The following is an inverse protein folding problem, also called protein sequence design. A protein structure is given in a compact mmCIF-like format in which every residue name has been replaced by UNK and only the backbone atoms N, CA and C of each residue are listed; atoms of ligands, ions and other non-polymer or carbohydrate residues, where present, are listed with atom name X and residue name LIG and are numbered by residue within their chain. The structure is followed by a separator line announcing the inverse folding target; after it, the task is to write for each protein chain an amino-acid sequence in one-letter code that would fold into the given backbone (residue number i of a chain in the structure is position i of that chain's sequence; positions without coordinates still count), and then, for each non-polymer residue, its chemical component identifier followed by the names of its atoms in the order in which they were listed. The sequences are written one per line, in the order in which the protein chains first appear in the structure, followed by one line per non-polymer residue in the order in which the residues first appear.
data_IF_667365518101
#
_entry.id   IF_667365518101
#
_cell.length_a   1.000
_cell.length_b   1.000
_cell.length_c   1.000
_cell.angle_alpha   90.00
_cell.angle_beta   90.00
_cell.angle_gamma   90.00
#
_symmetry.space_group_name_H-M   'P 1'
#
loop_
_entity.id
_entity.type
_entity.pdbx_description
1 polymer ?
#
# COMPACT_ATOMS: atom_id res chain seq x y z
N UNK A 1 11.54 -33.54 24.34
CA UNK A 1 10.07 -34.35 24.82
C UNK A 1 9.48 -35.32 23.67
N UNK A 2 9.59 -36.32 23.97
CA UNK A 2 9.41 -37.21 22.95
C UNK A 2 8.13 -36.95 21.96
N UNK A 3 8.12 -37.52 20.74
CA UNK A 3 6.95 -37.45 19.73
C UNK A 3 6.56 -39.16 19.99
N UNK A 4 5.37 -39.28 20.49
CA UNK A 4 4.91 -40.56 21.01
C UNK A 4 3.93 -41.57 19.86
N UNK A 5 3.34 -40.41 19.15
CA UNK A 5 3.20 -41.18 17.44
C UNK A 5 2.77 -40.38 16.63
N UNK A 6 2.90 -40.51 15.25
CA UNK A 6 1.63 -39.52 14.17
C UNK A 6 0.77 -40.79 13.61
N UNK A 7 -0.56 -39.87 13.69
CA UNK A 7 -0.93 -40.89 12.61
C UNK A 7 -2.42 -40.29 11.93
N UNK A 8 -2.48 -40.78 10.26
CA UNK A 8 -3.30 -39.75 9.17
C UNK A 8 -4.60 -40.33 9.77
N UNK A 9 -5.26 -39.31 9.84
CA UNK A 9 -6.81 -39.15 9.90
C UNK A 9 -7.31 -39.39 8.63
N UNK A 10 -8.89 -39.68 8.61
CA UNK A 10 -9.14 -40.12 7.94
C UNK A 10 -9.78 -39.46 6.65
N UNK A 11 -9.82 -38.16 6.81
CA UNK A 11 -10.23 -36.65 6.27
C UNK A 11 -9.08 -35.63 6.10
N UNK A 12 -8.03 -36.14 5.55
CA UNK A 12 -6.52 -35.73 5.15
C UNK A 12 -6.26 -34.50 6.23
N UNK A 13 -5.79 -35.00 7.46
CA UNK A 13 -5.46 -33.84 8.23
C UNK A 13 -4.65 -35.44 9.15
N UNK A 14 -3.81 -34.53 9.71
CA UNK A 14 -2.81 -35.48 10.28
C UNK A 14 -2.42 -34.57 11.44
N UNK A 15 -2.96 -35.72 13.00
CA UNK A 15 -3.01 -35.43 14.40
C UNK A 15 -1.49 -35.59 14.85
N UNK A 16 -1.17 -34.50 15.17
CA UNK A 16 0.15 -35.06 16.12
C UNK A 16 -0.12 -34.57 17.57
N UNK A 17 -0.23 -35.61 18.47
CA UNK A 17 -0.33 -35.98 19.72
C UNK A 17 0.90 -35.87 20.56
N UNK A 18 0.87 -34.35 21.44
CA UNK A 18 1.88 -34.57 22.62
C UNK A 18 1.63 -35.02 24.24
N UNK A 19 2.52 -34.84 24.76
CA UNK A 19 2.16 -35.70 26.72
C UNK A 19 2.23 -34.18 26.99
N UNK A 20 1.26 -34.73 28.08
CA UNK A 20 -0.08 -34.26 28.84
C UNK A 20 -0.27 -32.93 28.93
N UNK A 21 1.00 -31.51 28.50
CA UNK A 21 0.81 -30.57 28.77
C UNK A 21 0.64 -29.40 27.54
N UNK A 22 0.64 -29.98 26.52
CA UNK A 22 0.25 -29.13 25.22
C UNK A 22 -0.62 -29.41 24.50
N UNK A 23 -1.09 -28.01 24.04
CA UNK A 23 -2.66 -28.54 23.41
C UNK A 23 -2.62 -29.43 21.90
N UNK A 24 -3.04 -30.08 21.29
CA UNK A 24 -2.94 -30.78 20.24
C UNK A 24 -3.30 -29.36 19.04
N UNK A 25 -2.60 -29.83 18.09
CA UNK A 25 -2.61 -29.62 16.86
C UNK A 25 -3.40 -30.32 15.66
N UNK A 26 -4.62 -29.72 14.98
CA UNK A 26 -4.70 -30.50 13.89
C UNK A 26 -3.98 -29.37 12.70
N UNK A 27 -3.15 -29.83 11.45
CA UNK A 27 -3.09 -29.99 10.31
C UNK A 27 -3.55 -30.05 8.99
N UNK A 28 -4.81 -29.21 8.28
CA UNK A 28 -5.46 -29.60 7.54
C UNK A 28 -4.27 -30.09 6.22
N UNK A 29 -4.25 -31.45 5.43
CA UNK A 29 -4.00 -31.33 4.24
C UNK A 29 -5.37 -31.23 3.17
N UNK A 30 -5.41 -29.87 2.51
CA UNK A 30 -6.30 -29.55 1.67
C UNK A 30 -6.16 -29.86 -0.04
N UNK A 31 -4.53 -30.08 -0.28
CA UNK A 31 -4.04 -30.89 -1.48
C UNK A 31 -3.41 -31.63 -1.40
N UNK A 32 -3.23 -32.62 -2.69
CA UNK A 32 -2.41 -33.69 -2.65
C UNK A 32 -1.15 -33.50 -3.24
N UNK A 33 -0.05 -33.79 -2.14
CA UNK A 33 1.05 -33.20 -2.47
C UNK A 33 2.05 -32.54 -1.59
N UNK A 34 1.41 -32.07 -0.63
CA UNK A 34 2.41 -31.39 0.48
C UNK A 34 2.44 -32.20 2.12
N UNK A 35 3.35 -32.50 2.18
CA UNK A 35 4.17 -33.67 3.49
C UNK A 35 4.75 -32.14 4.16
N UNK A 36 4.19 -31.96 5.43
CA UNK A 36 4.87 -30.88 6.65
C UNK A 36 5.27 -32.04 7.84
N UNK A 37 6.94 -31.61 7.47
CA UNK A 37 7.78 -32.04 8.76
C UNK A 37 8.24 -31.15 9.70
N UNK A 38 7.79 -31.66 11.01
CA UNK A 38 8.31 -30.75 12.31
C UNK A 38 9.12 -31.59 12.74
N UNK A 39 10.50 -30.63 12.83
CA UNK A 39 11.74 -31.05 13.52
C UNK A 39 12.13 -30.52 14.67
N UNK A 40 12.71 -30.77 15.82
CA UNK A 40 12.83 -29.67 16.53
C UNK A 40 14.28 -29.90 16.89
N UNK A 41 14.96 -28.56 17.35
CA UNK A 41 16.82 -28.52 18.01
C UNK A 41 16.50 -27.65 19.20
N UNK A 42 17.74 -27.42 19.93
CA UNK A 42 18.05 -27.00 20.89
C UNK A 42 17.50 -25.52 20.74
N UNK A 43 17.04 -24.94 19.86
CA UNK A 43 16.84 -23.36 19.79
C UNK A 43 15.38 -23.49 19.42
N UNK A 44 14.25 -24.09 19.24
CA UNK A 44 12.85 -24.11 18.84
C UNK A 44 12.60 -25.07 18.01
N UNK A 45 11.12 -25.25 17.49
CA UNK A 45 10.58 -26.14 16.73
C UNK A 45 10.75 -25.72 15.56
N UNK A 46 10.78 -26.20 14.11
CA UNK A 46 11.16 -26.13 12.74
C UNK A 46 9.97 -26.69 12.29
N UNK A 47 9.64 -25.87 11.40
CA UNK A 47 8.87 -26.61 10.18
C UNK A 47 8.91 -25.99 9.07
N UNK A 48 9.42 -27.66 8.96
CA UNK A 48 10.08 -28.27 7.29
C UNK A 48 8.58 -28.27 5.99
N UNK A 49 7.89 -27.81 4.98
CA UNK A 49 6.75 -28.16 4.42
C UNK A 49 8.06 -28.71 2.70
N UNK A 50 7.51 -30.17 2.67
CA UNK A 50 8.07 -30.34 1.38
C UNK A 50 6.14 -30.81 0.25
N UNK A 51 6.81 -30.30 -1.38
CA UNK A 51 5.42 -30.28 -1.46
C UNK A 51 5.77 -31.71 -3.10
N UNK A 52 4.91 -32.39 -3.16
CA UNK A 52 5.63 -34.07 -4.00
C UNK A 52 5.03 -33.67 -5.96
N UNK A 53 4.24 -32.34 -6.10
CA UNK A 53 3.81 -32.20 -7.50
C UNK A 53 3.09 -31.39 -8.10
N UNK A 54 4.37 -30.25 -7.80
CA UNK A 54 4.28 -29.05 -8.99
C UNK A 54 5.68 -28.66 -9.15
N UNK A 55 6.36 -29.71 -9.82
CA UNK A 55 7.71 -28.89 -10.23
C UNK A 55 8.00 -27.61 -9.59
N UNK A 56 8.32 -27.84 -8.49
CA UNK A 56 9.44 -26.76 -7.11
C UNK A 56 10.02 -27.39 -6.74
N UNK A 57 11.11 -27.29 -7.10
CA UNK A 57 12.75 -27.70 -6.37
C UNK A 57 13.07 -26.01 -5.73
N UNK A 58 13.16 -25.86 -4.38
CA UNK A 58 13.70 -25.11 -3.96
C UNK A 58 15.11 -25.74 -3.09
N UNK A 59 15.99 -26.28 -3.73
CA UNK A 59 17.45 -27.09 -3.17
C UNK A 59 18.03 -25.76 -2.33
N UNK A 60 18.50 -26.66 -1.46
CA UNK A 60 19.47 -25.72 -0.21
C UNK A 60 19.79 -24.22 -0.54
N UNK A 61 18.80 -23.54 -0.52
CA UNK A 61 19.64 -22.37 -0.59
C UNK A 61 18.67 -20.86 -2.07
N UNK A 62 17.58 -21.51 -2.22
CA UNK A 62 17.38 -20.75 -3.86
C UNK A 62 15.65 -20.83 -2.78
N UNK A 63 15.68 -19.84 -2.75
CA UNK A 63 14.48 -18.90 -2.56
C UNK A 63 13.17 -19.59 -3.38
N UNK A 64 12.09 -19.63 -3.03
CA UNK A 64 11.16 -19.59 -4.20
C UNK A 64 10.49 -18.19 -4.46
N UNK A 65 11.00 -18.01 -5.82
CA UNK A 65 11.13 -16.92 -6.89
C UNK A 65 9.40 -16.98 -7.44
N UNK A 66 8.65 -16.12 -6.53
CA UNK A 66 6.94 -16.66 -7.18
C UNK A 66 6.98 -14.81 -7.82
N UNK A 67 7.12 -15.37 -9.64
CA UNK A 67 6.95 -14.32 -10.30
C UNK A 67 5.33 -13.95 -10.51
N UNK A 68 5.11 -12.48 -9.61
CA UNK A 68 3.79 -11.53 -9.74
C UNK A 68 3.87 -10.84 -8.10
N UNK A 69 3.09 -10.00 -8.40
CA UNK A 69 2.99 -8.58 -8.08
C UNK A 69 3.10 -9.30 -6.53
N UNK A 70 3.92 -8.73 -5.37
CA UNK A 70 4.07 -9.21 -3.89
C UNK A 70 2.86 -8.49 -2.82
N UNK A 71 1.86 -9.17 -2.49
CA UNK A 71 0.95 -8.57 -1.64
C UNK A 71 1.46 -8.64 -0.49
N UNK A 72 2.14 -7.34 0.00
CA UNK A 72 2.43 -7.22 1.26
C UNK A 72 1.04 -6.17 2.20
N UNK A 73 0.98 -7.53 3.38
CA UNK A 73 -0.22 -7.03 4.15
C UNK A 73 0.39 -6.96 5.72
N UNK A 74 0.21 -5.44 6.52
CA UNK A 74 0.13 -5.18 7.72
C UNK A 74 -0.68 -6.04 8.47
N UNK A 75 -0.46 -5.68 9.69
CA UNK A 75 -1.17 -6.05 11.39
C UNK A 75 -2.05 -4.69 11.44
N UNK A 76 -2.67 -4.75 12.93
CA UNK A 76 -3.16 -3.85 12.91
C UNK A 76 -2.84 -2.70 14.33
N UNK A 77 -1.43 -2.67 14.06
CA UNK A 77 -0.69 -2.03 14.79
C UNK A 77 0.48 -1.38 14.01
N UNK A 78 1.26 -0.10 14.44
CA UNK A 78 2.08 0.27 13.34
C UNK A 78 3.07 -0.34 12.94
N UNK A 79 3.03 -0.18 11.36
CA UNK A 79 4.04 -1.53 11.27
C UNK A 79 5.45 -0.63 9.95
N UNK A 80 6.05 -1.52 9.88
CA UNK A 80 7.62 -0.72 8.62
C UNK A 80 7.05 -2.04 7.34
N UNK A 81 6.57 -1.46 6.33
CA UNK A 81 6.74 -2.36 5.15
C UNK A 81 7.64 -2.37 3.75
N UNK A 82 7.99 -2.88 3.45
CA UNK A 82 9.28 -2.65 2.02
C UNK A 82 8.86 -3.72 1.45
N UNK A 83 8.37 -2.60 0.02
CA UNK A 83 8.52 -3.57 -1.05
C UNK A 83 10.16 -3.71 -1.61
N UNK A 84 10.27 -4.38 -3.00
CA UNK A 84 11.20 -4.59 -3.93
C UNK A 84 11.74 -3.86 -5.05
N UNK A 85 12.65 -4.47 -5.98
CA UNK A 85 12.48 -3.65 -7.36
C UNK A 85 11.32 -3.80 -8.28
N UNK A 86 10.66 -5.12 -7.69
CA UNK A 86 9.28 -5.68 -8.35
C UNK A 86 8.03 -4.78 -8.45
N UNK A 87 7.15 -4.71 -9.27
CA UNK A 87 5.71 -3.76 -8.87
C UNK A 87 5.35 -4.92 -7.40
N UNK A 88 4.58 -4.17 -6.59
CA UNK A 88 4.12 -4.68 -5.11
C UNK A 88 3.15 -4.45 -4.66
N UNK A 89 2.26 -4.91 -4.01
CA UNK A 89 0.72 -4.26 -3.41
C UNK A 89 0.80 -3.93 -2.44
N UNK A 90 0.81 -3.06 -1.45
CA UNK A 90 1.08 -2.54 0.06
C UNK A 90 0.41 -2.21 0.51
N UNK A 91 -0.44 -3.24 1.66
CA UNK A 91 -1.11 -1.93 2.99
C UNK A 91 -1.15 -2.58 4.55
N UNK A 92 -0.94 -1.26 5.00
CA UNK A 92 -1.10 -1.49 6.18
C UNK A 92 -2.03 -1.53 6.90
N UNK A 93 -3.51 -1.18 7.01
CA UNK A 93 -4.58 -1.49 7.75
C UNK A 93 -5.23 -0.58 8.84
N UNK A 94 -4.38 -1.11 9.80
CA UNK A 94 -4.86 0.25 11.00
C UNK A 94 -3.31 0.41 11.62
N UNK A 95 -2.94 1.31 11.95
CA UNK A 95 -2.03 1.60 12.89
C UNK A 95 -1.36 3.29 12.02
N UNK A 96 -0.51 3.50 12.60
CA UNK A 96 0.55 4.72 12.02
C UNK A 96 1.68 4.05 11.48
N UNK A 97 1.74 3.66 10.05
CA UNK A 97 2.27 2.82 9.49
C UNK A 97 3.42 3.41 8.31
N UNK A 98 4.28 2.64 8.14
CA UNK A 98 5.10 3.19 7.56
C UNK A 98 5.43 2.53 5.70
N UNK A 99 4.86 2.53 4.68
CA UNK A 99 5.35 1.47 3.55
C UNK A 99 6.47 2.38 2.69
N UNK A 100 7.43 1.79 2.00
CA UNK A 100 8.11 2.22 0.85
C UNK A 100 7.84 0.76 0.36
N UNK A 101 7.11 1.51 -1.11
CA UNK A 101 7.48 0.97 -2.67
C UNK A 101 8.97 -0.01 -3.02
N UNK A 102 9.61 0.93 -3.07
CA UNK A 102 11.09 0.44 -3.90
C UNK A 102 11.38 0.99 -5.46
N UNK A 103 11.07 0.16 -6.24
CA UNK A 103 11.43 0.10 -7.86
C UNK A 103 10.39 -0.57 -8.43
N UNK A 104 9.99 -0.57 -9.37
CA UNK A 104 8.66 -1.12 -10.04
C UNK A 104 7.49 0.12 -9.92
N UNK A 105 6.48 -0.23 -10.17
CA UNK A 105 4.74 -0.03 -9.96
C UNK A 105 4.24 -0.68 -9.27
N UNK A 106 4.08 0.24 -8.10
CA UNK A 106 3.57 -0.30 -6.96
C UNK A 106 2.33 0.37 -6.39
N UNK A 107 1.36 -0.20 -6.07
CA UNK A 107 0.23 -0.14 -5.46
C UNK A 107 0.10 -0.19 -3.87
N UNK A 108 0.00 1.35 -3.13
CA UNK A 108 -0.23 1.68 -1.62
C UNK A 108 -1.13 1.89 -1.36
N UNK A 109 -1.41 1.20 0.09
CA UNK A 109 -2.56 1.94 0.83
C UNK A 109 -2.37 1.91 2.09
N UNK A 110 -2.70 3.41 2.96
CA UNK A 110 -1.76 3.50 4.26
C UNK A 110 -3.34 2.99 5.15
N UNK A 111 -4.82 2.54 4.96
CA UNK A 111 -5.95 2.20 5.00
C UNK A 111 -6.53 3.45 6.27
N UNK A 112 -5.80 2.58 7.58
CA UNK A 112 -6.55 4.09 9.23
C UNK A 112 -5.32 4.58 9.80
N UNK A 113 -4.94 5.97 9.95
CA UNK A 113 -3.99 6.03 10.98
C UNK A 113 -3.18 7.36 10.17
N UNK A 114 -2.24 7.77 10.48
CA UNK A 114 -1.24 8.43 10.44
C UNK A 114 -0.19 7.85 9.54
N UNK A 115 -0.34 7.76 8.26
CA UNK A 115 0.77 6.76 7.96
C UNK A 115 1.71 7.12 6.51
N UNK A 116 2.71 7.28 6.48
CA UNK A 116 3.46 7.62 5.92
C UNK A 116 4.33 6.65 4.44
N UNK A 117 3.50 6.99 3.07
CA UNK A 117 3.78 6.43 2.07
C UNK A 117 5.16 6.78 1.07
N UNK A 118 5.74 5.80 0.54
CA UNK A 118 7.02 6.47 -0.18
C UNK A 118 6.88 5.37 -1.49
N UNK A 119 6.45 5.96 -2.63
CA UNK A 119 6.38 5.21 -3.41
C UNK A 119 7.72 4.53 -4.10
N UNK A 120 8.30 5.27 -4.73
CA UNK A 120 9.63 4.55 -5.80
C UNK A 120 10.35 5.63 -6.69
N UNK A 121 10.48 5.25 -7.91
CA UNK A 121 11.35 5.21 -8.75
C UNK A 121 11.01 5.33 -10.18
N UNK A 122 9.82 4.52 -10.40
CA UNK A 122 8.98 4.34 -11.05
C UNK A 122 7.20 4.68 -10.79
N UNK A 123 6.49 4.58 -11.61
CA UNK A 123 4.96 4.85 -11.46
C UNK A 123 3.98 4.55 -10.87
N UNK A 124 4.26 5.03 -9.97
CA UNK A 124 3.26 4.63 -8.30
C UNK A 124 1.62 4.77 -7.93
N UNK A 125 0.78 4.20 -7.35
CA UNK A 125 -0.15 4.69 -7.04
C UNK A 125 -0.25 4.37 -4.97
N UNK A 126 -0.54 5.81 -4.95
CA UNK A 126 -0.31 6.34 -3.58
C UNK A 126 -1.83 6.47 -2.93
N UNK A 127 -2.37 5.79 -2.07
CA UNK A 127 -3.81 5.70 -1.46
C UNK A 127 -3.36 6.18 0.40
N UNK A 128 -3.64 7.36 0.99
CA UNK A 128 -3.47 7.88 2.51
C UNK A 128 -4.25 6.67 3.29
N UNK A 129 -5.43 6.30 2.88
CA UNK A 129 -6.31 5.92 3.68
C UNK A 129 -7.31 7.41 4.36
N UNK A 130 -7.38 7.22 6.33
CA UNK A 130 -7.92 8.04 7.10
C UNK A 130 -7.43 8.49 8.19
N UNK A 131 -6.97 9.68 7.93
CA UNK A 131 -5.66 10.32 9.55
C UNK A 131 -5.38 11.55 8.71
N UNK A 132 -3.91 11.33 8.85
CA UNK A 132 -3.01 12.22 8.59
C UNK A 132 -1.75 12.27 8.09
N UNK A 133 -1.96 11.86 6.65
CA UNK A 133 -1.00 11.30 5.98
C UNK A 133 0.14 11.73 5.75
N UNK A 134 1.48 11.54 5.24
CA UNK A 134 2.34 11.74 4.00
C UNK A 134 2.32 10.65 3.05
N UNK A 135 2.11 11.54 1.90
CA UNK A 135 2.64 10.73 0.11
C UNK A 135 3.67 11.41 0.00
N UNK A 136 4.48 10.46 -0.59
CA UNK A 136 5.78 11.17 -1.29
C UNK A 136 6.23 10.16 -2.82
N UNK A 137 5.39 10.37 -3.98
CA UNK A 137 5.63 9.45 -5.05
C UNK A 137 7.93 9.32 -5.40
N UNK A 138 8.23 10.45 -5.01
CA UNK A 138 9.75 10.68 -5.52
C UNK A 138 9.48 10.94 -7.02
N UNK A 139 9.82 10.12 -7.61
CA UNK A 139 10.09 9.80 -9.09
C UNK A 139 9.24 8.78 -10.07
N UNK A 140 8.90 9.09 -10.87
CA UNK A 140 7.86 8.72 -11.67
C UNK A 140 6.50 9.15 -12.85
N UNK A 141 5.53 9.22 -12.79
CA UNK A 141 4.44 9.50 -13.05
C UNK A 141 3.66 9.05 -11.88
N UNK A 142 3.38 9.90 -10.76
CA UNK A 142 2.69 9.37 -9.53
C UNK A 142 1.35 10.05 -9.38
N UNK A 143 0.31 8.59 -9.29
CA UNK A 143 -0.74 9.05 -8.47
C UNK A 143 -1.19 9.07 -7.33
N UNK A 144 -1.37 9.97 -6.90
CA UNK A 144 -2.00 10.64 -5.04
C UNK A 144 -3.33 11.14 -4.35
N UNK A 145 -3.73 10.08 -3.71
CA UNK A 145 -4.33 10.16 -3.14
C UNK A 145 -4.46 10.46 -1.49
N UNK A 146 -4.85 11.34 -0.92
CA UNK A 146 -4.99 11.43 0.48
C UNK A 146 -6.00 10.69 1.32
N UNK A 147 -7.42 10.55 0.13
CA UNK A 147 -8.35 10.02 1.13
C UNK A 147 -9.41 10.92 1.87
N UNK A 148 -9.14 10.47 3.35
CA UNK A 148 -9.46 11.42 4.22
C UNK A 148 -8.97 11.82 5.34
N UNK A 149 -8.63 12.94 5.34
CA UNK A 149 -7.51 13.62 6.06
C UNK A 149 -7.07 14.96 5.78
N UNK A 150 -5.95 15.54 6.47
CA UNK A 150 -5.46 16.26 6.21
C UNK A 150 -4.27 16.32 5.68
N UNK A 151 -3.80 15.93 4.91
CA UNK A 151 -2.42 15.11 4.47
C UNK A 151 -1.64 16.44 3.93
N UNK A 152 -0.62 15.64 3.71
CA UNK A 152 1.04 16.36 3.03
C UNK A 152 1.05 15.73 1.55
N UNK A 153 1.13 15.80 0.41
CA UNK A 153 1.14 15.29 -1.04
C UNK A 153 2.52 15.61 -1.37
N UNK A 154 3.40 14.99 -2.12
CA UNK A 154 4.77 15.13 -2.50
C UNK A 154 4.36 14.26 -3.77
N UNK A 155 4.56 15.21 -5.22
CA UNK A 155 4.91 13.87 -6.16
C UNK A 155 6.03 14.00 -6.59
N UNK A 156 7.03 14.29 -6.13
CA UNK A 156 8.32 14.32 -6.94
C UNK A 156 8.65 14.49 -7.77
N UNK A 157 9.53 13.96 -8.77
CA UNK A 157 9.76 13.87 -10.70
C UNK A 157 9.07 13.10 -11.13
N UNK A 158 8.48 14.14 -12.04
CA UNK A 158 7.87 13.51 -13.07
C UNK A 158 6.65 14.04 -13.13
N UNK A 159 5.75 13.95 -14.18
CA UNK A 159 4.14 14.46 -14.09
C UNK A 159 3.31 13.66 -13.29
N UNK A 160 3.28 14.33 -12.21
CA UNK A 160 2.56 13.77 -11.44
C UNK A 160 0.43 13.85 -11.28
N UNK A 161 0.06 13.10 -10.77
CA UNK A 161 -1.22 13.74 -10.60
C UNK A 161 -1.86 13.71 -9.02
N UNK A 162 -2.56 14.64 -8.23
CA UNK A 162 -2.82 14.98 -7.07
C UNK A 162 -4.65 14.81 -7.28
N UNK A 163 -4.92 13.92 -6.65
CA UNK A 163 -6.33 14.00 -6.30
C UNK A 163 -7.12 14.81 -5.16
N UNK A 164 -7.81 15.79 -5.67
CA UNK A 164 -9.01 16.63 -4.57
C UNK A 164 -10.22 15.95 -4.54
N UNK A 165 -10.49 15.52 -3.30
CA UNK A 165 -12.05 14.76 -2.97
C UNK A 165 -12.66 16.15 -2.13
N UNK A 166 -13.65 16.19 -2.24
CA UNK A 166 -14.75 16.92 -1.96
C UNK A 166 -15.02 16.29 -0.36
N UNK A 167 -15.29 17.04 0.89
CA UNK A 167 -15.00 16.61 2.11
C UNK A 167 -13.75 15.77 2.74
N UNK A 168 -12.92 15.69 2.49
CA UNK A 168 -11.68 14.71 2.44
C UNK A 168 -11.04 15.37 3.87
N UNK A 169 -10.77 16.24 3.45
CA UNK A 169 -10.05 17.79 4.58
C UNK A 169 -9.89 18.47 3.76
N UNK A 170 -8.60 19.11 4.06
CA UNK A 170 -7.47 20.28 3.22
C UNK A 170 -6.28 19.46 3.39
N UNK A 171 -6.27 19.49 1.86
CA UNK A 171 -4.52 18.54 1.81
C UNK A 171 -3.57 19.99 1.58
N UNK A 172 -2.52 19.61 1.25
CA UNK A 172 -1.13 20.35 1.08
C UNK A 172 -0.39 19.48 -0.10
N UNK A 173 -0.60 20.28 -1.32
CA UNK A 173 0.12 19.76 -2.21
C UNK A 173 2.17 20.56 -1.41
N UNK A 174 3.32 19.75 -2.04
CA UNK A 174 4.29 20.22 -1.49
C UNK A 174 5.15 20.99 -2.70
N UNK A 175 4.92 20.30 -3.45
CA UNK A 175 5.81 20.61 -5.12
C UNK A 175 5.05 20.53 -6.30
N UNK A 176 3.78 20.97 -6.37
CA UNK A 176 3.44 21.01 -7.54
C UNK A 176 3.93 21.68 -8.14
N UNK A 177 4.06 21.06 -9.92
CA UNK A 177 4.86 21.83 -10.78
C UNK A 177 3.91 22.74 -12.06
N UNK A 178 3.32 23.70 -12.48
CA UNK A 178 2.40 23.81 -13.65
C UNK A 178 3.55 23.64 -14.77
N UNK A 179 2.42 23.09 -15.65
CA UNK A 179 2.51 22.24 -16.99
C UNK A 179 3.20 20.38 -16.91
N UNK A 180 3.34 20.58 -15.84
CA UNK A 180 4.15 18.96 -15.58
C UNK A 180 2.89 18.60 -14.97
N UNK A 181 2.30 18.73 -13.61
CA UNK A 181 1.56 18.09 -12.58
C UNK A 181 0.56 18.47 -13.16
N UNK A 182 -0.68 17.35 -12.44
CA UNK A 182 -2.48 17.68 -13.05
C UNK A 182 -3.25 17.73 -11.45
N UNK A 183 -4.07 18.43 -11.89
CA UNK A 183 -4.61 18.35 -10.36
C UNK A 183 -6.01 17.57 -11.39
N UNK A 184 -6.26 16.41 -10.20
CA UNK A 184 -7.29 15.43 -10.98
C UNK A 184 -8.67 15.65 -9.76
N UNK A 185 -9.61 15.74 -9.97
CA UNK A 185 -11.20 16.01 -9.50
C UNK A 185 -12.44 14.48 -9.52
N UNK A 186 -12.70 14.60 -8.16
CA UNK A 186 -14.00 14.31 -8.37
C UNK A 186 -15.26 14.53 -8.59
N UNK A 187 -15.70 14.33 -9.57
CA UNK A 187 -17.49 14.45 -10.00
C UNK A 187 -17.09 15.72 -10.99
N UNK A 188 -18.15 16.07 -12.19
CA UNK A 188 -17.95 17.38 -13.37
C UNK A 188 -18.07 18.59 -12.65
N UNK A 189 -17.20 18.83 -11.72
CA UNK A 189 -16.65 20.45 -10.89
C UNK A 189 -15.91 20.97 -12.68
N UNK A 190 -16.53 21.96 -12.81
CA UNK A 190 -16.27 22.65 -13.90
C UNK A 190 -15.50 23.85 -13.44
N UNK A 191 -13.88 23.69 -14.21
CA UNK A 191 -13.37 25.10 -13.53
C UNK A 191 -13.79 26.29 -12.99
N UNK A 192 -14.52 26.59 -13.75
CA UNK A 192 -14.68 28.08 -13.34
C UNK A 192 -15.92 27.90 -11.94
N UNK A 193 -16.31 26.75 -11.78
CA UNK A 193 -16.74 26.38 -10.66
C UNK A 193 -16.20 26.50 -9.20
N UNK A 194 -14.93 26.62 -9.40
CA UNK A 194 -13.27 26.81 -8.50
C UNK A 194 -13.24 28.07 -8.12
N UNK A 195 -12.82 28.37 -6.48
CA UNK A 195 -12.03 29.81 -6.27
C UNK A 195 -10.75 29.10 -5.96
N UNK A 196 -10.09 30.06 -7.02
CA UNK A 196 -8.35 29.91 -6.98
C UNK A 196 -8.31 31.03 -6.26
N UNK A 197 -7.53 31.06 -4.67
CA UNK A 197 -6.91 32.21 -4.16
C UNK A 197 -5.36 32.11 -3.49
N UNK A 198 -4.78 33.58 -4.07
CA UNK A 198 -3.99 33.86 -3.42
C UNK A 198 -3.97 33.69 -1.70
N UNK A 199 -2.39 33.24 -1.10
CA UNK A 199 -2.62 33.42 0.36
C UNK A 199 -0.64 33.09 0.85
N UNK A 200 -0.72 34.25 0.64
CA UNK A 200 0.82 34.63 1.17
C UNK A 200 1.42 33.96 -0.30
N UNK A 201 2.23 33.02 0.30
CA UNK A 201 3.63 32.53 -0.92
C UNK A 201 2.29 30.98 -1.66
N UNK A 202 1.55 30.77 -1.20
CA UNK A 202 0.43 29.33 -1.34
C UNK A 202 -0.85 30.26 -2.20
N UNK A 203 -1.69 28.94 -2.59
CA UNK A 203 -2.26 28.98 -3.91
C UNK A 203 -3.69 28.19 -2.54
N UNK A 204 -4.95 28.40 -2.42
CA UNK A 204 -5.72 27.84 -1.80
C UNK A 204 -6.78 27.43 -3.29
N UNK A 205 -7.53 26.41 -3.17
CA UNK A 205 -8.35 26.07 -3.90
C UNK A 205 -9.31 25.84 -2.84
N UNK A 206 -10.35 26.16 -3.78
CA UNK A 206 -11.72 25.94 -2.75
C UNK A 206 -13.05 26.12 -3.93
N UNK A 207 -13.89 24.90 -3.37
CA UNK A 207 -14.94 24.97 -4.60
C UNK A 207 -16.17 25.00 -3.41
N UNK A 208 -17.22 25.78 -3.24
CA UNK A 208 -17.94 26.90 -2.74
C UNK A 208 -17.31 27.79 -1.57
N UNK A 209 -18.04 27.31 -0.55
CA UNK A 209 -17.12 28.01 1.40
C UNK A 209 -16.24 26.63 1.56
N UNK A 210 -15.73 25.64 0.73
CA UNK A 210 -14.75 24.43 1.34
C UNK A 210 -12.98 24.32 0.58
N UNK A 211 -12.14 24.73 1.66
CA UNK A 211 -10.67 24.12 1.39
C UNK A 211 -10.81 23.17 0.48
N UNK A 212 -10.24 22.78 -0.75
CA UNK A 212 -9.97 21.47 -1.71
C UNK A 212 -8.50 21.25 -1.18
N UNK A 213 -7.50 21.99 -1.64
CA UNK A 213 -6.06 21.92 -1.11
C UNK A 213 -5.81 23.03 -1.11
N UNK A 214 -4.29 23.37 -0.52
CA UNK A 214 -3.76 23.92 -0.90
C UNK A 214 -2.15 23.56 -1.63
N UNK A 215 -1.55 24.56 -2.54
CA UNK A 215 -0.76 24.26 -3.27
C UNK A 215 0.50 25.34 -2.48
N UNK A 216 1.50 24.69 -2.11
CA UNK A 216 2.36 25.44 -0.91
C UNK A 216 3.53 25.74 -2.10
N UNK A 217 3.41 27.13 -1.88
CA UNK A 217 5.12 28.13 -2.97
C UNK A 217 4.78 27.60 -4.29
N UNK A 218 3.10 27.99 -4.74
CA UNK A 218 2.47 28.23 -6.21
C UNK A 218 1.68 30.07 -5.92
N UNK A 219 2.59 30.62 -7.05
CA UNK A 219 1.34 31.53 -7.91
C UNK A 219 -0.01 31.49 -8.17
N UNK A 220 -1.10 31.28 -7.88
CA UNK A 220 -2.34 31.64 -7.84
C UNK A 220 -2.60 31.77 -9.61
N UNK A 221 -2.23 33.07 -10.19
CA UNK A 221 -1.95 33.19 -11.27
C UNK A 221 -1.35 32.08 -12.47
N UNK A 222 -0.44 30.89 -12.20
CA UNK A 222 -0.28 30.20 -13.15
C UNK A 222 -1.51 29.00 -12.98
N UNK A 223 -2.18 28.71 -12.00
CA UNK A 223 -3.15 27.69 -12.02
C UNK A 223 -4.33 28.17 -13.30
N UNK A 224 -4.25 27.04 -14.12
CA UNK A 224 -5.57 27.40 -15.20
C UNK A 224 -6.21 25.91 -15.48
N UNK A 225 -7.31 25.96 -16.15
CA UNK A 225 -8.16 24.89 -16.51
C UNK A 225 -7.32 23.80 -16.76
N UNK A 226 -5.72 23.38 -17.75
CA UNK A 226 -5.21 22.72 -18.55
C UNK A 226 -4.71 22.01 -17.28
N UNK A 227 -4.44 22.79 -16.14
CA UNK A 227 -3.68 21.88 -14.61
C UNK A 227 -4.71 21.17 -14.05
N UNK A 228 -6.26 20.61 -14.59
CA UNK A 228 -7.27 20.17 -14.14
C UNK A 228 -7.42 18.77 -15.03
N UNK A 229 -7.24 17.89 -14.78
CA UNK A 229 -7.78 16.75 -15.24
C UNK A 229 -9.16 16.16 -14.65
N UNK A 230 -9.51 15.43 -16.11
CA UNK A 230 -10.82 14.71 -15.61
C UNK A 230 -10.59 13.47 -15.34
N UNK A 231 -10.97 13.08 -13.71
CA UNK A 231 -10.77 11.65 -13.20
C UNK A 231 -11.64 10.40 -14.40
N UNK A 232 -10.84 9.01 -14.79
CA UNK A 232 -11.17 8.77 -15.78
C UNK A 232 -11.30 7.46 -15.11
N UNK A 233 -11.27 7.44 -13.54
CA UNK A 233 -11.50 6.45 -12.58
C UNK A 233 -13.03 6.21 -12.56
N UNK A 234 -14.18 6.67 -12.99
CA UNK A 234 -15.31 6.03 -12.81
C UNK A 234 -15.82 5.25 -13.24
N UNK A 235 -15.07 4.19 -13.86
CA UNK A 235 -14.99 2.74 -14.43
C UNK A 235 -14.05 1.22 -13.48
N UNK A 236 -14.37 1.00 -12.29
CA UNK A 236 -13.64 -0.22 -12.15
C UNK A 236 -15.18 -0.41 -10.34
#
# INVERSE_FOLDING_TARGET
MLIEQSSILAQGQVLIEFAPTSDDFLVPLTQAGIEVNLSRSDDGVNVAVTIEDAGLDLGTGSALTLPAPEFIIGTTEDDRLVGTDDNDGIRGLTGDDVLIGGGGTDMMSGDRGNDRLRGGRDLDLLFGGAGRDTLIGNGGRDYLDGEAGNDRLRGGRGADQFLLRLNAGRDVIQDFTDGEDELVMFQNIAFEELDIVQQGQNTLIRFEDRALAVLANVDASLITADDFGVSILAVI
#
